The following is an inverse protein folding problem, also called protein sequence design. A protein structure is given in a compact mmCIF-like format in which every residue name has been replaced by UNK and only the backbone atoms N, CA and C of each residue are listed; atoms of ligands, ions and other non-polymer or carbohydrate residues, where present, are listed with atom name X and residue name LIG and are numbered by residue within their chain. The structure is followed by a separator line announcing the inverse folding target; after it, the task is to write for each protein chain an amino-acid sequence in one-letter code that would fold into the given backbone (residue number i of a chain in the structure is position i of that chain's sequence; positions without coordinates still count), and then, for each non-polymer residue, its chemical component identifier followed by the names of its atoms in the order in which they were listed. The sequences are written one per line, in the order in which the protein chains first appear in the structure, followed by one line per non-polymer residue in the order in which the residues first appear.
data_IF_839784997983
#
_entry.id   IF_839784997983
#
_cell.length_a   1.000
_cell.length_b   1.000
_cell.length_c   1.000
_cell.angle_alpha   90.00
_cell.angle_beta   90.00
_cell.angle_gamma   90.00
#
_symmetry.space_group_name_H-M   'P 1'
#
loop_
_entity.id
_entity.type
_entity.pdbx_description
1 polymer ?
#
# COMPACT_ATOMS: atom_id res chain seq x y z
N UNK A 1 -15.86 26.48 48.33
CA UNK A 1 -15.17 27.06 49.78
C UNK A 1 -15.65 26.47 50.78
N UNK A 2 -14.10 26.02 51.77
CA UNK A 2 -14.87 25.40 52.81
C UNK A 2 -14.80 26.55 53.98
N UNK A 3 -15.95 27.32 54.76
CA UNK A 3 -15.22 28.11 56.09
C UNK A 3 -14.44 27.75 56.93
N UNK A 4 -14.75 26.01 57.65
CA UNK A 4 -13.88 25.95 58.81
C UNK A 4 -12.62 25.79 58.58
N UNK A 5 -12.47 25.70 57.16
CA UNK A 5 -10.65 25.77 56.80
C UNK A 5 -10.23 26.79 56.48
N UNK A 6 -10.58 27.67 55.94
CA UNK A 6 -10.35 29.55 55.85
C UNK A 6 -10.15 30.17 57.79
N UNK A 7 -11.11 29.61 58.32
CA UNK A 7 -11.23 29.88 60.03
C UNK A 7 -9.73 29.95 60.45
N UNK A 8 -9.46 28.38 60.44
CA UNK A 8 -8.21 27.48 61.19
C UNK A 8 -7.32 27.80 60.29
N UNK A 9 -7.21 28.34 58.66
CA UNK A 9 -5.60 28.87 58.09
C UNK A 9 -5.43 30.29 59.17
N UNK A 10 -6.29 30.57 59.40
CA UNK A 10 -6.23 32.04 59.92
C UNK A 10 -5.81 32.50 61.53
N UNK A 11 -6.51 31.09 61.85
CA UNK A 11 -6.71 30.98 63.43
C UNK A 11 -6.97 32.06 63.99
N UNK A 12 -8.41 32.51 63.66
CA UNK A 12 -9.14 33.64 64.08
C UNK A 12 -9.60 33.51 65.61
N UNK A 13 -9.99 32.51 66.37
CA UNK A 13 -9.58 32.22 68.10
C UNK A 13 -8.54 32.69 68.61
N UNK A 14 -7.41 32.61 68.28
CA UNK A 14 -6.40 32.58 68.79
C UNK A 14 -5.78 34.46 68.49
N UNK A 15 -6.70 35.09 67.42
CA UNK A 15 -6.25 36.18 67.53
C UNK A 15 -7.48 36.90 68.30
N UNK A 16 -8.40 36.31 68.11
CA UNK A 16 -9.72 37.04 69.83
C UNK A 16 -8.88 36.73 70.36
N UNK A 17 -8.67 36.03 71.16
CA UNK A 17 -8.20 35.76 72.90
C UNK A 17 -7.05 37.11 73.07
N UNK A 18 -5.94 37.17 71.90
CA UNK A 18 -4.90 37.95 71.71
C UNK A 18 -5.44 39.24 72.14
N UNK A 19 -6.27 39.79 70.99
CA UNK A 19 -7.11 40.69 70.97
C UNK A 19 -7.87 41.46 72.71
N UNK A 20 -8.30 40.00 72.81
CA UNK A 20 -9.17 40.71 74.14
C UNK A 20 -7.85 40.82 75.33
N UNK A 21 -7.22 39.94 75.52
CA UNK A 21 -5.86 40.55 76.39
C UNK A 21 -5.22 42.06 76.60
N UNK A 22 -5.65 42.26 75.38
CA UNK A 22 -5.44 44.22 75.34
C UNK A 22 -6.03 44.72 75.26
N UNK A 23 -7.48 44.36 75.01
CA UNK A 23 -8.49 45.32 74.78
C UNK A 23 -8.60 46.10 74.07
N UNK A 24 -8.70 45.11 72.87
CA UNK A 24 -8.97 45.70 71.43
C UNK A 24 -9.95 44.66 71.01
N UNK A 25 -11.17 45.51 69.97
CA UNK A 25 -11.12 47.01 70.10
C UNK A 25 -12.03 47.47 71.20
N UNK A 26 -11.54 49.02 71.29
CA UNK A 26 -12.37 49.99 72.05
C UNK A 26 -13.72 49.55 72.59
N UNK A 27 -14.58 49.69 73.47
CA UNK A 27 -15.72 49.48 73.38
C UNK A 27 -16.80 50.70 72.95
N UNK A 28 -16.45 51.52 72.25
CA UNK A 28 -16.97 52.73 71.60
C UNK A 28 -16.75 52.34 69.98
N UNK A 29 -15.79 51.81 69.24
CA UNK A 29 -15.65 51.63 68.60
C UNK A 29 -16.96 50.69 67.11
N UNK A 30 -16.89 52.03 66.40
CA UNK A 30 -17.69 51.51 65.23
C UNK A 30 -17.32 50.79 64.18
N UNK A 31 -15.64 50.78 63.62
CA UNK A 31 -14.86 50.78 62.96
C UNK A 31 -14.03 49.37 62.99
N UNK A 32 -13.71 48.76 61.95
CA UNK A 32 -12.94 47.76 61.80
C UNK A 32 -11.80 47.61 62.17
N UNK A 33 -11.36 46.96 63.20
CA UNK A 33 -9.86 46.73 63.52
C UNK A 33 -8.59 46.03 62.48
N UNK A 34 -7.48 46.25 62.71
CA UNK A 34 -6.60 45.40 61.79
C UNK A 34 -6.88 43.98 61.81
N UNK A 35 -7.35 42.89 63.11
CA UNK A 35 -7.55 41.76 62.57
C UNK A 35 -9.11 41.00 61.70
N UNK A 36 -9.81 42.29 62.06
CA UNK A 36 -11.27 42.37 61.49
C UNK A 36 -11.13 42.23 59.59
N UNK A 37 -10.55 43.38 59.70
CA UNK A 37 -9.59 43.71 58.47
C UNK A 37 -8.83 43.36 57.58
N UNK A 38 -7.71 41.84 58.14
CA UNK A 38 -6.98 40.98 57.90
C UNK A 38 -8.11 39.64 57.08
N UNK A 39 -8.99 39.71 58.45
CA UNK A 39 -10.01 38.54 58.02
C UNK A 39 -10.77 38.95 57.27
N UNK A 40 -10.95 39.94 57.01
CA UNK A 40 -12.27 40.65 55.57
C UNK A 40 -11.36 40.03 54.01
N UNK A 41 -10.06 40.73 54.42
CA UNK A 41 -9.49 40.68 52.91
C UNK A 41 -9.04 38.61 52.89
N UNK A 42 -8.83 37.85 53.78
CA UNK A 42 -8.45 36.54 53.31
C UNK A 42 -9.50 36.12 52.95
N UNK A 43 -10.42 36.59 53.47
CA UNK A 43 -12.13 35.85 52.88
C UNK A 43 -12.48 36.43 51.03
N UNK A 44 -12.17 37.79 50.93
CA UNK A 44 -11.95 38.36 49.40
C UNK A 44 -11.51 37.63 48.86
N UNK A 45 -9.78 37.28 49.36
CA UNK A 45 -8.95 36.88 48.29
C UNK A 45 -9.48 35.41 47.86
N UNK A 46 -9.98 34.46 48.87
CA UNK A 46 -10.43 33.14 48.75
C UNK A 46 -11.53 32.47 47.72
N UNK A 47 -12.60 33.57 47.86
CA UNK A 47 -13.33 34.05 47.11
C UNK A 47 -12.99 34.40 45.87
N UNK A 48 -12.27 35.51 45.08
CA UNK A 48 -11.30 35.95 43.59
C UNK A 48 -10.94 34.64 43.44
N UNK A 49 -9.57 33.89 44.41
CA UNK A 49 -9.14 32.50 43.86
C UNK A 49 -10.13 32.00 43.16
N UNK A 50 -11.00 31.56 44.34
CA UNK A 50 -12.17 30.41 43.90
C UNK A 50 -13.10 30.66 42.41
N UNK A 51 -13.16 32.20 42.39
CA UNK A 51 -14.15 32.45 40.96
C UNK A 51 -12.82 33.00 39.53
N UNK A 52 -11.32 32.76 40.13
CA UNK A 52 -10.76 32.39 39.01
C UNK A 52 -10.36 31.15 38.48
N UNK A 53 -10.44 30.25 39.88
CA UNK A 53 -10.08 29.03 39.49
C UNK A 53 -11.57 28.27 38.26
N UNK A 54 -12.48 28.74 38.78
CA UNK A 54 -13.77 28.17 37.77
C UNK A 54 -13.50 28.70 36.68
N UNK A 55 -13.45 29.89 36.20
CA UNK A 55 -12.94 30.53 34.99
C UNK A 55 -12.21 30.39 34.42
N UNK A 56 -10.68 29.69 34.64
CA UNK A 56 -10.18 28.71 34.43
C UNK A 56 -10.16 27.09 33.83
N UNK A 57 -10.84 26.74 34.80
CA UNK A 57 -12.04 25.24 34.09
C UNK A 57 -13.39 25.21 32.98
N UNK A 58 -14.01 26.93 33.11
CA UNK A 58 -14.26 27.25 32.01
C UNK A 58 -13.91 27.24 30.81
N UNK A 59 -12.75 27.80 30.82
CA UNK A 59 -11.90 28.55 29.87
C UNK A 59 -11.61 27.01 29.07
N UNK A 60 -10.84 26.25 29.87
CA UNK A 60 -10.08 24.95 30.20
C UNK A 60 -11.49 23.70 29.11
N UNK A 61 -12.82 23.81 29.79
CA UNK A 61 -13.47 23.02 29.29
C UNK A 61 -14.02 23.58 27.80
N UNK A 62 -14.31 24.74 27.52
CA UNK A 62 -14.35 25.54 26.29
C UNK A 62 -13.40 24.87 24.76
N UNK A 63 -11.96 25.34 25.12
CA UNK A 63 -10.68 24.65 24.75
C UNK A 63 -11.17 23.12 24.63
N UNK A 64 -11.52 22.25 25.28
CA UNK A 64 -11.53 21.09 25.22
C UNK A 64 -12.30 20.54 24.13
N UNK A 65 -13.48 21.17 24.10
CA UNK A 65 -14.93 21.05 23.71
C UNK A 65 -14.38 21.55 22.37
N UNK A 66 -14.03 22.34 21.82
CA UNK A 66 -13.36 23.07 20.36
C UNK A 66 -12.41 22.09 20.12
N UNK A 67 -11.84 21.48 20.61
CA UNK A 67 -10.57 20.55 20.01
C UNK A 67 -11.38 19.34 19.71
N UNK A 68 -12.27 18.86 20.54
CA UNK A 68 -13.31 17.44 20.15
C UNK A 68 -13.84 17.67 19.18
N UNK A 69 -14.55 18.83 18.94
CA UNK A 69 -15.77 18.67 18.03
C UNK A 69 -15.07 18.70 16.32
N UNK A 70 -13.16 19.70 16.44
CA UNK A 70 -12.01 19.79 15.20
C UNK A 70 -12.11 18.50 14.87
N UNK A 71 -11.93 17.62 15.70
CA UNK A 71 -10.81 16.33 15.65
C UNK A 71 -11.78 15.58 14.78
N UNK A 72 -13.51 15.76 15.61
CA UNK A 72 -14.69 14.26 15.10
C UNK A 72 -14.84 15.11 13.65
N UNK A 73 -14.74 16.62 13.11
CA UNK A 73 -14.98 16.64 11.73
C UNK A 73 -14.18 16.29 10.77
N UNK A 74 -12.33 16.14 11.26
CA UNK A 74 -11.51 15.69 10.52
C UNK A 74 -11.15 14.43 10.34
N UNK A 75 -12.50 13.55 11.61
CA UNK A 75 -12.24 12.05 11.02
C UNK A 75 -13.16 12.02 9.72
N UNK A 76 -14.35 13.02 10.12
CA UNK A 76 -15.69 12.55 9.44
C UNK A 76 -14.99 12.97 7.77
N UNK A 77 -14.57 14.25 7.46
CA UNK A 77 -13.91 14.23 6.40
C UNK A 77 -13.03 13.00 5.87
N UNK A 78 -12.46 12.80 6.14
CA UNK A 78 -11.51 11.68 6.36
C UNK A 78 -11.86 10.75 5.67
N UNK A 79 -13.01 9.94 6.65
CA UNK A 79 -14.17 8.53 6.09
C UNK A 79 -14.95 9.23 4.92
N UNK A 80 -15.66 10.57 5.07
CA UNK A 80 -16.15 10.45 3.51
C UNK A 80 -15.19 10.78 2.28
N UNK A 81 -14.15 11.48 2.34
CA UNK A 81 -12.81 10.96 1.31
C UNK A 81 -12.77 10.02 1.08
N UNK A 82 -12.14 8.73 1.73
CA UNK A 82 -12.48 7.57 1.65
C UNK A 82 -13.48 6.85 1.13
N UNK A 83 -14.78 6.85 1.12
CA UNK A 83 -15.53 6.29 0.86
C UNK A 83 -15.69 6.84 -0.85
N UNK A 84 -15.29 8.23 -0.89
CA UNK A 84 -15.65 8.84 -2.66
C UNK A 84 -14.24 8.26 -3.23
N UNK A 85 -12.77 8.30 -2.61
CA UNK A 85 -12.40 7.68 -3.07
C UNK A 85 -12.73 5.97 -3.71
N UNK A 86 -12.78 5.30 -2.78
CA UNK A 86 -12.79 3.76 -3.25
C UNK A 86 -14.49 3.56 -3.78
N UNK A 87 -15.23 4.86 -4.04
CA UNK A 87 -16.16 4.76 -5.11
C UNK A 87 -15.54 4.76 -6.33
N UNK A 88 -15.25 6.02 -7.01
CA UNK A 88 -14.59 6.36 -7.84
C UNK A 88 -13.50 5.25 -8.29
N UNK A 89 -12.52 4.51 -7.47
CA UNK A 89 -11.63 3.68 -7.67
C UNK A 89 -12.20 2.20 -8.23
N UNK A 90 -13.12 1.88 -7.73
CA UNK A 90 -13.92 0.80 -7.76
C UNK A 90 -14.55 1.12 -9.27
N UNK A 91 -15.40 1.66 -9.28
CA UNK A 91 -16.26 2.58 -10.68
C UNK A 91 -14.86 2.28 -11.99
N UNK A 92 -13.38 2.72 -11.91
CA UNK A 92 -12.83 3.16 -12.80
C UNK A 92 -12.62 1.64 -12.86
N UNK A 93 -11.95 0.64 -12.14
CA UNK A 93 -11.66 -0.65 -12.29
C UNK A 93 -12.61 -1.60 -12.70
N UNK A 94 -14.00 -1.31 -12.70
CA UNK A 94 -15.23 -2.42 -13.21
C UNK A 94 -15.15 -1.63 -14.72
N UNK A 95 -15.33 -0.83 -14.98
CA UNK A 95 -15.69 0.40 -16.39
C UNK A 95 -13.72 -0.40 -16.91
N UNK A 96 -12.74 -0.41 -16.84
CA UNK A 96 -11.78 -1.11 -17.50
C UNK A 96 -11.55 -2.59 -17.75
N UNK A 97 -12.41 -3.14 -16.45
CA UNK A 97 -12.41 -4.59 -16.73
C UNK A 97 -13.69 -5.03 -17.92
N UNK A 98 -14.47 -4.28 -17.95
CA UNK A 98 -15.64 -4.37 -18.84
C UNK A 98 -15.46 -4.10 -20.29
N UNK A 99 -14.38 -3.34 -20.74
CA UNK A 99 -13.93 -2.65 -21.57
C UNK A 99 -12.79 -4.45 -22.35
N UNK A 100 -11.93 -4.29 -21.51
CA UNK A 100 -10.80 -5.67 -21.45
C UNK A 100 -11.44 -7.06 -22.01
N UNK A 101 -13.23 -7.20 -21.36
CA UNK A 101 -13.81 -8.11 -21.14
C UNK A 101 -14.44 -8.12 -22.95
N UNK A 102 -14.96 -7.04 -23.30
CA UNK A 102 -15.46 -6.83 -24.19
C UNK A 102 -14.73 -6.63 -25.71
N UNK A 103 -13.43 -6.13 -25.15
CA UNK A 103 -12.74 -6.68 -26.49
C UNK A 103 -12.19 -8.35 -26.63
N UNK A 104 -11.81 -8.57 -25.70
CA UNK A 104 -11.84 -10.20 -25.70
C UNK A 104 -12.65 -10.94 -25.95
N UNK A 105 -13.90 -10.67 -25.95
CA UNK A 105 -14.95 -11.16 -26.73
C UNK A 105 -15.24 -10.77 -28.18
N UNK A 106 -14.71 -9.74 -28.74
CA UNK A 106 -15.08 -9.44 -29.64
C UNK A 106 -13.86 -10.17 -30.80
N UNK A 107 -12.38 -10.32 -30.22
CA UNK A 107 -11.74 -11.02 -30.81
C UNK A 107 -11.53 -12.35 -30.88
N UNK A 108 -12.71 -12.87 -29.69
CA UNK A 108 -12.63 -14.36 -29.55
C UNK A 108 -13.80 -14.72 -31.14
N UNK A 109 -14.88 -13.81 -31.03
CA UNK A 109 -15.82 -13.99 -31.79
C UNK A 109 -15.24 -13.65 -33.48
N UNK A 110 -13.84 -12.50 -34.01
CA UNK A 110 -13.37 -12.80 -34.94
C UNK A 110 -12.72 -13.90 -34.86
N UNK A 111 -11.62 -14.56 -34.07
CA UNK A 111 -11.22 -15.65 -34.65
C UNK A 111 -11.97 -16.66 -34.69
N UNK A 112 -12.89 -16.85 -34.12
CA UNK A 112 -13.84 -17.91 -34.17
C UNK A 112 -14.74 -17.58 -35.63
N UNK A 113 -15.11 -16.69 -36.16
CA UNK A 113 -15.37 -16.53 -37.73
C UNK A 113 -14.14 -16.66 -38.70
N UNK A 114 -13.48 -15.93 -38.18
CA UNK A 114 -11.71 -16.71 -39.07
C UNK A 114 -11.69 -18.07 -39.29
N UNK A 115 -11.36 -19.00 -38.16
CA UNK A 115 -11.28 -19.96 -38.18
C UNK A 115 -12.38 -21.23 -39.34
N UNK A 116 -13.77 -20.90 -38.33
CA UNK A 116 -15.16 -21.26 -39.68
C UNK A 116 -15.01 -21.30 -41.10
N UNK A 117 -14.62 -19.72 -41.85
CA UNK A 117 -13.81 -19.97 -42.48
C UNK A 117 -13.19 -20.07 -43.40
N UNK A 118 -12.01 -20.68 -42.74
CA UNK A 118 -10.56 -21.14 -43.18
C UNK A 118 -11.05 -22.48 -43.15
N UNK A 119 -11.79 -23.51 -42.09
CA UNK A 119 -12.47 -24.70 -41.82
C UNK A 119 -13.20 -24.85 -43.22
N UNK A 120 -13.66 -24.08 -44.05
CA UNK A 120 -14.97 -24.21 -45.04
C UNK A 120 -14.67 -23.87 -46.24
N UNK A 121 -13.47 -22.94 -46.31
CA UNK A 121 -12.68 -22.78 -47.46
C UNK A 121 -11.62 -24.04 -48.02
N UNK A 122 -11.39 -24.85 -47.06
CA UNK A 122 -10.17 -26.05 -47.12
C UNK A 122 -10.99 -26.45 -46.65
N UNK A 123 -12.39 -27.19 -46.56
CA UNK A 123 -12.95 -28.48 -46.52
C UNK A 123 -12.26 -29.27 -45.08
N UNK A 124 -12.08 -28.34 -43.63
CA UNK A 124 -11.23 -29.04 -43.16
C UNK A 124 -12.55 -29.03 -42.23
N UNK A 125 -12.56 -30.28 -41.51
CA UNK A 125 -13.73 -30.85 -40.45
C UNK A 125 -12.44 -30.87 -39.03
N UNK A 126 -11.47 -31.17 -39.38
CA UNK A 126 -10.06 -31.55 -38.09
C UNK A 126 -10.56 -30.32 -37.48
N UNK A 127 -9.76 -30.34 -36.06
CA UNK A 127 -9.35 -29.08 -35.38
C UNK A 127 -7.51 -29.14 -35.68
N UNK A 128 -7.24 -27.56 -35.76
CA UNK A 128 -5.73 -27.75 -35.89
C UNK A 128 -4.90 -28.65 -34.72
N UNK A 129 -3.61 -29.62 -35.72
CA UNK A 129 -3.10 -30.08 -34.24
C UNK A 129 -1.63 -29.74 -34.55
N UNK A 130 -1.60 -28.89 -33.54
CA UNK A 130 -0.20 -27.96 -32.75
C UNK A 130 1.11 -29.24 -32.50
N UNK A 131 2.21 -29.28 -32.69
CA UNK A 131 3.13 -30.07 -33.02
C UNK A 131 3.69 -29.02 -31.36
N UNK A 132 4.19 -30.33 -30.38
CA UNK A 132 3.71 -30.34 -28.92
C UNK A 132 5.37 -29.18 -28.52
N UNK A 133 6.71 -29.83 -29.15
CA UNK A 133 7.33 -28.55 -28.93
C UNK A 133 8.50 -28.41 -30.27
N UNK A 134 8.76 -26.82 -30.87
CA UNK A 134 9.96 -26.64 -32.30
C UNK A 134 11.16 -26.89 -31.28
N UNK A 135 10.98 -26.86 -30.20
CA UNK A 135 12.48 -26.52 -29.52
C UNK A 135 12.87 -28.79 -29.67
N UNK A 136 12.02 -29.40 -29.63
CA UNK A 136 12.58 -30.83 -29.98
C UNK A 136 13.28 -31.26 -31.06
N UNK A 137 12.25 -30.64 -31.93
CA UNK A 137 12.58 -30.68 -33.44
C UNK A 137 14.47 -30.15 -33.79
N UNK A 138 14.60 -28.94 -33.32
CA UNK A 138 16.13 -28.19 -33.05
C UNK A 138 16.78 -28.82 -32.45
N UNK A 139 16.63 -29.48 -31.46
CA UNK A 139 17.36 -30.41 -30.62
C UNK A 139 17.90 -31.80 -31.76
N UNK A 140 17.07 -32.92 -32.51
CA UNK A 140 17.07 -33.17 -33.23
C UNK A 140 18.14 -33.14 -34.07
N UNK A 141 17.42 -32.20 -34.74
CA UNK A 141 18.52 -31.85 -35.53
C UNK A 141 20.06 -31.49 -35.65
N UNK A 142 20.61 -30.63 -34.39
CA UNK A 142 21.37 -30.71 -33.79
C UNK A 142 22.09 -31.77 -33.46
N UNK A 143 21.90 -32.84 -32.59
CA UNK A 143 22.55 -33.95 -32.57
C UNK A 143 22.37 -34.35 -33.67
N UNK A 144 21.81 -34.59 -35.04
CA UNK A 144 22.62 -35.32 -35.64
C UNK A 144 23.44 -34.68 -36.48
N UNK A 145 23.42 -33.27 -37.04
CA UNK A 145 24.55 -32.52 -37.39
C UNK A 145 26.12 -32.63 -36.55
N UNK A 146 26.03 -32.78 -34.86
CA UNK A 146 26.70 -33.34 -34.05
C UNK A 146 27.44 -35.18 -34.33
N UNK A 147 26.66 -35.63 -34.65
CA UNK A 147 26.71 -36.71 -35.08
C UNK A 147 27.58 -37.28 -36.42
N UNK A 148 27.14 -36.88 -37.09
CA UNK A 148 27.62 -36.58 -38.50
C UNK A 148 28.90 -36.08 -39.10
N UNK A 149 29.02 -34.68 -38.46
CA UNK A 149 30.38 -33.81 -37.95
C UNK A 149 31.23 -34.71 -37.06
N UNK A 150 31.53 -35.38 -36.51
CA UNK A 150 32.09 -35.93 -35.52
C UNK A 150 32.37 -37.29 -35.82
N UNK A 151 31.72 -38.11 -36.76
CA UNK A 151 32.43 -39.19 -37.39
C UNK A 151 32.49 -39.44 -38.91
N UNK A 152 32.22 -38.61 -39.64
CA UNK A 152 32.78 -38.04 -41.02
C UNK A 152 34.07 -37.27 -40.62
N UNK A 153 34.25 -36.97 -39.75
CA UNK A 153 35.59 -35.73 -38.95
C UNK A 153 36.55 -36.77 -38.72
N UNK A 154 36.54 -38.18 -38.68
CA UNK A 154 37.52 -38.91 -38.22
C UNK A 154 38.01 -39.66 -39.23
N UNK A 155 37.01 -39.72 -40.08
CA UNK A 155 37.55 -40.58 -41.59
C UNK A 155 38.31 -39.44 -42.16
N UNK A 156 37.66 -38.15 -42.57
CA UNK A 156 38.28 -37.02 -42.48
C UNK A 156 39.63 -36.87 -42.32
N UNK A 157 40.08 -37.15 -41.35
CA UNK A 157 41.06 -36.57 -40.50
C UNK A 157 42.21 -37.18 -40.85
N UNK A 158 42.37 -38.31 -41.38
CA UNK A 158 43.17 -39.20 -42.19
C UNK A 158 43.51 -39.15 -43.35
N UNK A 159 43.00 -38.18 -43.92
CA UNK A 159 42.90 -37.65 -45.62
C UNK A 159 43.23 -36.13 -45.81
N UNK A 160 43.54 -35.35 -44.48
CA UNK A 160 43.97 -33.53 -44.23
C UNK A 160 45.11 -33.49 -43.19
N UNK A 161 45.64 -32.62 -43.86
CA UNK A 161 46.96 -32.11 -43.30
C UNK A 161 46.83 -31.39 -41.95
N UNK A 162 46.15 -30.99 -41.22
CA UNK A 162 45.53 -30.19 -40.38
C UNK A 162 44.59 -31.51 -39.26
N UNK A 163 44.68 -32.68 -39.55
CA UNK A 163 44.43 -33.60 -38.58
C UNK A 163 42.82 -33.63 -37.94
N UNK A 164 42.65 -34.00 -37.01
CA UNK A 164 41.10 -34.08 -36.86
C UNK A 164 40.66 -32.77 -36.71
N UNK A 165 40.58 -31.57 -36.50
CA UNK A 165 40.12 -30.33 -36.01
C UNK A 165 39.80 -30.53 -37.70
N UNK A 166 40.44 -30.08 -38.29
CA UNK A 166 40.59 -29.88 -39.67
C UNK A 166 39.00 -30.92 -40.50
N UNK A 167 39.54 -31.74 -40.16
CA UNK A 167 38.70 -33.09 -40.77
C UNK A 167 37.57 -33.18 -40.32
N UNK A 168 36.94 -32.25 -38.73
CA UNK A 168 35.37 -32.42 -38.20
C UNK A 168 34.89 -31.08 -38.63
N UNK A 169 35.40 -30.28 -38.85
CA UNK A 169 35.33 -28.53 -39.47
C UNK A 169 34.71 -28.78 -41.18
N UNK A 170 35.29 -29.79 -42.28
CA UNK A 170 35.08 -30.14 -42.93
C UNK A 170 34.10 -31.07 -43.21
N UNK A 171 33.77 -32.29 -42.31
CA UNK A 171 32.83 -32.58 -41.90
C UNK A 171 31.40 -31.86 -41.55
N UNK A 172 31.30 -30.92 -40.68
CA UNK A 172 30.38 -30.39 -40.14
C UNK A 172 29.43 -29.52 -41.57
N UNK A 173 30.82 -28.78 -42.36
CA UNK A 173 29.84 -28.29 -43.56
C UNK A 173 28.91 -29.35 -44.49
N UNK A 174 30.11 -30.27 -44.79
CA UNK A 174 29.15 -31.64 -45.65
C UNK A 174 27.54 -32.40 -45.01
N UNK A 175 27.86 -32.32 -44.06
CA UNK A 175 26.96 -32.17 -42.75
C UNK A 175 25.39 -31.08 -42.95
N UNK A 176 26.32 -30.56 -42.44
CA UNK A 176 25.07 -29.08 -43.06
C UNK A 176 24.47 -28.90 -44.05
N UNK A 177 25.15 -29.28 -45.22
CA UNK A 177 24.32 -28.96 -46.65
C UNK A 177 23.35 -30.71 -46.41
N UNK A 178 23.59 -31.34 -46.00
CA UNK A 178 22.82 -32.93 -45.74
C UNK A 178 21.85 -32.80 -45.04
N UNK A 179 22.20 -31.80 -43.94
CA UNK A 179 20.46 -32.17 -42.90
C UNK A 179 19.58 -30.92 -43.42
N UNK A 180 20.46 -29.93 -43.35
CA UNK A 180 19.10 -28.59 -43.83
C UNK A 180 18.17 -29.08 -44.71
N UNK A 181 18.74 -29.11 -46.41
CA UNK A 181 17.87 -28.99 -47.09
C UNK A 181 17.09 -30.35 -46.61
N UNK A 182 17.22 -31.55 -46.41
CA UNK A 182 16.60 -32.41 -45.82
C UNK A 182 15.43 -31.90 -45.13
N UNK A 183 15.50 -31.26 -43.87
CA UNK A 183 14.92 -30.57 -42.95
C UNK A 183 13.56 -30.07 -43.89
N UNK A 184 14.68 -28.76 -44.56
CA UNK A 184 13.63 -28.12 -45.74
C UNK A 184 12.64 -28.70 -46.48
N UNK A 185 12.93 -29.95 -47.27
CA UNK A 185 12.06 -30.69 -47.75
C UNK A 185 11.11 -31.07 -47.23
N UNK A 186 11.31 -31.88 -45.73
CA UNK A 186 10.79 -32.23 -44.87
C UNK A 186 9.22 -31.43 -44.28
N UNK A 187 9.79 -30.12 -43.93
CA UNK A 187 9.07 -29.33 -43.77
C UNK A 187 8.07 -28.29 -44.07
N UNK A 188 8.20 -28.45 -45.53
CA UNK A 188 7.51 -27.77 -46.73
C UNK A 188 6.49 -28.15 -47.48
N UNK A 189 7.06 -29.67 -47.57
CA UNK A 189 6.45 -30.70 -48.66
C UNK A 189 5.66 -31.67 -47.92
N UNK A 190 5.83 -32.28 -46.93
CA UNK A 190 5.43 -33.70 -46.04
C UNK A 190 4.32 -33.08 -45.35
N UNK A 191 4.86 -32.01 -44.34
CA UNK A 191 3.84 -31.19 -43.22
C UNK A 191 2.88 -30.27 -43.77
N UNK A 192 2.12 -30.72 -44.58
CA UNK A 192 0.85 -29.69 -45.13
C UNK A 192 -0.39 -29.97 -43.98
#
# INVERSE_FOLDING_TARGET
MNIEEIVEKIGVEKLAIAAANENLPPTKSTKPDSNEEHIRQSFIDALFNEIKDINSKIDNFKIMIKEKIETAKKSIEVGSKAAKNFSHAASTLKTQKLTDLEKLKRELKTKKNDLELFKNKHQLERSASYPPSQIYIGGVLAMLLLIESVFNGFVFSEAMPGGLVAGVSLAFLIAFINVIPAFMIGKFIYIQ
#
